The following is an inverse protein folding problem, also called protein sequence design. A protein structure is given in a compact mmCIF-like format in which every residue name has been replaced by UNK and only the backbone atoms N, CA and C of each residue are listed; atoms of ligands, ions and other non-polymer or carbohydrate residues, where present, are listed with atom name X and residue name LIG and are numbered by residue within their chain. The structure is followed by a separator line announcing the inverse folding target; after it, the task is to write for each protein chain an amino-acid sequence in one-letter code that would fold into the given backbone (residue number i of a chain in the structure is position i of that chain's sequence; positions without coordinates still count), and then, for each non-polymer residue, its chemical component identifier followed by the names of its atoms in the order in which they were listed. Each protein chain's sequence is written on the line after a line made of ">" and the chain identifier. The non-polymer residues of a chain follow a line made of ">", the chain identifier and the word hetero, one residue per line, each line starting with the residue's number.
data_IF_238592272617
#
_entry.id   IF_238592272617
#
_cell.length_a   1.000
_cell.length_b   1.000
_cell.length_c   1.000
_cell.angle_alpha   90.00
_cell.angle_beta   90.00
_cell.angle_gamma   90.00
#
_symmetry.space_group_name_H-M   'P 1'
#
loop_
_entity.id
_entity.type
_entity.pdbx_description
1 polymer ?
#
# COMPACT_ATOMS: atom_id res chain seq x y z
N UNK A 1 17.49 -4.05 2.92
CA UNK A 1 17.32 -5.56 2.33
C UNK A 1 15.84 -6.37 1.91
N UNK A 2 14.82 -7.02 1.40
CA UNK A 2 13.94 -7.41 1.27
C UNK A 2 13.92 -9.03 1.89
N UNK A 3 13.80 -9.57 2.84
CA UNK A 3 13.59 -10.77 2.82
C UNK A 3 12.83 -11.29 4.23
N UNK A 4 12.36 -12.68 3.77
CA UNK A 4 11.60 -13.16 4.99
C UNK A 4 11.99 -13.86 6.12
N UNK A 5 10.89 -14.16 7.12
CA UNK A 5 11.55 -14.18 8.06
C UNK A 5 12.37 -15.31 8.46
N UNK A 6 12.10 -16.59 8.03
CA UNK A 6 12.56 -17.73 7.33
C UNK A 6 14.62 -17.41 7.22
N UNK A 7 14.13 -16.53 6.26
CA UNK A 7 15.46 -16.69 5.88
C UNK A 7 16.92 -15.60 6.81
N UNK A 8 16.02 -15.29 7.83
CA UNK A 8 17.18 -14.23 9.42
C UNK A 8 18.26 -15.19 9.40
N UNK A 9 18.62 -16.69 9.16
CA UNK A 9 19.87 -16.66 9.17
C UNK A 9 20.89 -16.23 8.04
N UNK A 10 20.24 -16.21 7.28
CA UNK A 10 21.06 -15.39 5.81
C UNK A 10 21.65 -13.83 6.19
N UNK A 11 20.51 -13.06 6.45
CA UNK A 11 21.22 -11.88 7.15
C UNK A 11 21.84 -11.54 7.90
N UNK A 12 21.76 -12.50 9.22
CA UNK A 12 23.02 -12.60 10.07
C UNK A 12 24.00 -12.90 9.92
N UNK A 13 24.22 -13.48 8.57
CA UNK A 13 25.50 -14.21 7.92
C UNK A 13 26.43 -13.00 7.26
N UNK A 14 24.87 -12.30 6.81
CA UNK A 14 25.34 -11.03 5.69
C UNK A 14 26.05 -10.11 6.52
N UNK A 15 25.26 -9.69 7.48
CA UNK A 15 26.15 -8.77 9.17
C UNK A 15 27.59 -9.23 9.27
N UNK A 16 27.89 -10.20 9.22
CA UNK A 16 29.14 -11.19 10.00
C UNK A 16 30.66 -10.56 8.98
N UNK A 17 29.75 -11.22 7.72
CA UNK A 17 30.94 -11.08 6.34
C UNK A 17 31.00 -9.61 5.94
N UNK A 18 30.10 -8.73 6.08
CA UNK A 18 30.42 -7.71 6.06
C UNK A 18 30.82 -6.76 7.03
N UNK A 19 30.35 -6.87 8.15
CA UNK A 19 30.88 -6.08 9.16
C UNK A 19 30.00 -4.84 9.19
N UNK A 20 28.53 -4.66 8.88
CA UNK A 20 27.81 -4.02 8.93
C UNK A 20 26.21 -4.54 9.84
N UNK A 21 26.31 -3.68 10.63
CA UNK A 21 24.59 -4.15 11.44
C UNK A 21 23.32 -3.22 10.30
N UNK A 22 22.37 -4.02 10.18
CA UNK A 22 20.92 -3.65 9.46
C UNK A 22 20.10 -3.46 10.22
N UNK A 23 19.38 -2.02 10.35
CA UNK A 23 18.19 -2.02 11.45
C UNK A 23 16.89 -2.74 10.12
N UNK A 24 16.06 -2.90 11.30
CA UNK A 24 15.52 -4.04 10.96
C UNK A 24 13.92 -2.87 10.63
N UNK A 25 13.59 -2.23 9.46
CA UNK A 25 12.27 -1.38 9.25
C UNK A 25 11.22 -2.31 8.66
N UNK A 26 9.95 -2.56 9.94
CA UNK A 26 8.73 -3.15 9.37
C UNK A 26 8.57 -2.71 8.06
N UNK A 27 7.64 -3.27 7.21
CA UNK A 27 6.48 -2.98 6.04
C UNK A 27 6.12 -1.83 6.40
N UNK A 28 6.14 -1.00 5.25
CA UNK A 28 4.99 0.12 5.79
C UNK A 28 3.62 -0.07 5.38
N UNK A 29 2.96 0.57 6.19
CA UNK A 29 1.67 0.03 6.32
C UNK A 29 1.03 0.58 5.27
N UNK A 30 -0.12 -0.12 4.76
CA UNK A 30 -0.82 0.03 3.41
C UNK A 30 -1.80 1.27 3.55
N UNK A 31 -1.78 2.47 4.77
CA UNK A 31 -2.08 3.65 5.30
C UNK A 31 -0.99 4.64 4.54
N UNK A 32 0.52 3.90 4.63
CA UNK A 32 0.97 4.76 4.01
C UNK A 32 2.10 4.64 2.70
N UNK A 33 1.70 3.42 2.22
CA UNK A 33 1.31 3.70 1.08
C UNK A 33 0.37 4.43 0.21
N UNK A 34 -0.83 4.02 0.34
CA UNK A 34 -1.65 4.64 0.03
C UNK A 34 -1.60 6.36 -0.34
N UNK A 35 -0.86 6.88 1.34
CA UNK A 35 -0.63 8.60 1.13
C UNK A 35 0.18 8.79 0.22
N UNK A 36 1.62 8.17 0.26
CA UNK A 36 2.43 8.42 -0.89
C UNK A 36 1.82 8.25 -2.43
N UNK A 37 1.03 7.05 -2.42
CA UNK A 37 0.95 7.25 -4.37
C UNK A 37 -0.01 8.51 -4.29
N UNK A 38 -0.92 9.17 -3.59
CA UNK A 38 -1.77 9.76 -3.37
C UNK A 38 -1.04 11.21 -3.77
N UNK A 39 0.00 11.47 -2.72
CA UNK A 39 1.04 12.54 -3.50
C UNK A 39 1.29 12.48 -4.43
N UNK A 40 1.95 11.44 -5.28
CA UNK A 40 2.62 10.94 -6.70
C UNK A 40 1.45 11.41 -7.65
N UNK A 41 0.12 10.92 -7.47
CA UNK A 41 -0.83 10.95 -8.02
C UNK A 41 -0.79 12.64 -8.30
N UNK A 42 -1.13 13.38 -7.73
CA UNK A 42 -1.34 14.67 -7.14
C UNK A 42 -0.06 15.64 -7.64
N UNK A 43 0.74 14.94 -7.94
CA UNK A 43 1.96 15.72 -8.96
C UNK A 43 1.69 15.51 -10.33
N UNK A 44 1.15 14.02 -10.37
CA UNK A 44 1.54 13.50 -12.10
C UNK A 44 0.27 14.31 -12.54
N UNK A 45 -0.89 14.61 -12.01
CA UNK A 45 -1.76 15.38 -12.28
C UNK A 45 -1.49 17.01 -12.54
N UNK A 46 -0.85 17.66 -11.50
CA UNK A 46 -0.09 18.98 -11.63
C UNK A 46 0.67 19.20 -12.63
N UNK A 47 1.75 17.85 -13.16
CA UNK A 47 2.56 17.77 -14.33
C UNK A 47 1.76 17.97 -15.70
N UNK A 48 0.36 17.32 -15.68
CA UNK A 48 -0.74 17.49 -17.38
C UNK A 48 -0.73 18.60 -17.61
N UNK A 49 -0.20 18.88 -19.02
CA UNK A 49 -0.38 19.82 -20.07
C UNK A 49 -1.92 20.53 -19.87
N UNK A 50 -2.22 21.99 -19.31
CA UNK A 50 -3.32 22.31 -19.72
C UNK A 50 -4.39 22.57 -20.97
N UNK A 51 -3.55 22.15 -21.93
CA UNK A 51 -4.34 22.01 -23.48
C UNK A 51 -5.11 20.83 -23.20
N UNK A 52 -5.26 19.59 -22.36
CA UNK A 52 -5.95 18.82 -22.41
C UNK A 52 -7.32 19.39 -21.70
N UNK A 53 -7.73 20.24 -20.57
CA UNK A 53 -8.77 20.18 -20.04
C UNK A 53 -10.07 20.58 -21.50
N UNK A 54 -9.81 20.61 -22.49
CA UNK A 54 -11.08 20.98 -23.43
C UNK A 54 -11.44 19.58 -23.77
N UNK A 55 -10.80 18.65 -23.74
CA UNK A 55 -11.01 17.18 -24.24
C UNK A 55 -11.74 16.39 -22.90
N UNK A 56 -11.47 16.90 -21.62
CA UNK A 56 -12.27 15.98 -20.48
C UNK A 56 -13.09 16.85 -19.85
N UNK A 57 -13.51 18.38 -19.85
CA UNK A 57 -13.96 19.17 -19.46
C UNK A 57 -15.50 18.77 -19.69
N UNK A 58 -16.29 17.98 -20.58
CA UNK A 58 -17.56 18.09 -20.73
C UNK A 58 -17.90 17.00 -19.75
N UNK A 59 -16.80 15.61 -19.62
CA UNK A 59 -17.14 14.84 -19.00
C UNK A 59 -16.97 14.78 -17.71
N UNK A 60 -15.84 15.58 -17.32
CA UNK A 60 -15.98 15.97 -15.62
C UNK A 60 -16.95 17.18 -14.93
N UNK A 61 -17.84 17.52 -15.77
CA UNK A 61 -18.87 18.32 -15.70
C UNK A 61 -20.06 18.07 -15.32
N UNK A 62 -20.01 17.02 -15.74
CA UNK A 62 -21.27 15.84 -16.42
C UNK A 62 -21.24 14.77 -15.09
N UNK A 63 -19.95 14.78 -14.70
CA UNK A 63 -19.56 14.02 -13.40
C UNK A 63 -19.19 14.20 -12.24
N UNK A 64 -19.50 15.90 -11.88
CA UNK A 64 -19.72 16.52 -10.86
C UNK A 64 -21.38 17.16 -10.88
N UNK A 65 -22.12 17.17 -11.83
CA UNK A 65 -23.71 16.75 -12.00
C UNK A 65 -24.80 16.10 -11.73
N UNK A 66 -23.55 14.82 -11.75
CA UNK A 66 -24.60 13.32 -11.68
C UNK A 66 -24.10 12.91 -10.29
N UNK A 67 -23.13 13.32 -9.59
CA UNK A 67 -22.92 12.90 -8.32
C UNK A 67 -23.36 13.77 -7.18
N UNK A 68 -23.38 12.63 -6.22
CA UNK A 68 -24.34 13.50 -4.63
C UNK A 68 -23.06 13.28 -4.06
N UNK A 69 -21.63 13.10 -4.23
CA UNK A 69 -20.33 13.71 -3.28
C UNK A 69 -19.80 14.77 -3.66
N UNK A 70 -19.31 15.09 -2.59
CA UNK A 70 -18.27 16.66 -2.47
C UNK A 70 -17.45 16.68 -3.84
N UNK A 71 -17.20 17.75 -4.25
CA UNK A 71 -16.12 18.02 -5.29
C UNK A 71 -15.20 16.98 -4.67
N UNK A 72 -14.58 17.19 -3.58
CA UNK A 72 -13.11 16.67 -2.60
C UNK A 72 -13.46 15.25 -2.52
N UNK A 73 -14.43 14.36 -2.62
CA UNK A 73 -14.95 13.35 -2.39
C UNK A 73 -14.42 12.01 -4.09
N UNK A 74 -15.32 12.90 -4.96
CA UNK A 74 -14.60 12.72 -6.75
C UNK A 74 -13.34 12.82 -6.63
N UNK A 75 -12.58 13.66 -6.68
CA UNK A 75 -10.91 13.87 -6.44
C UNK A 75 -10.39 13.24 -6.03
N UNK A 76 -10.49 12.47 -4.53
CA UNK A 76 -10.18 11.52 -3.84
C UNK A 76 -10.49 10.30 -4.81
N UNK A 77 -11.55 9.69 -5.37
CA UNK A 77 -11.50 8.63 -5.98
C UNK A 77 -10.66 8.62 -7.27
N UNK A 78 -10.95 9.85 -7.97
CA UNK A 78 -10.14 9.96 -9.30
C UNK A 78 -8.47 9.52 -9.01
N UNK A 79 -8.22 10.49 -8.00
CA UNK A 79 -6.68 9.94 -7.58
C UNK A 79 -6.44 8.24 -7.05
N UNK A 80 -7.04 7.90 -6.81
CA UNK A 80 -7.14 6.55 -5.59
C UNK A 80 -7.17 5.67 -7.35
N UNK A 81 -8.23 5.73 -8.27
CA UNK A 81 -7.98 5.07 -9.55
C UNK A 81 -7.18 5.50 -10.17
N UNK A 82 -6.24 6.92 -10.18
CA UNK A 82 -5.19 6.63 -10.82
C UNK A 82 -3.80 6.23 -10.46
N UNK A 83 -3.68 6.35 -8.88
CA UNK A 83 -2.98 5.42 -8.30
C UNK A 83 -2.87 3.70 -8.53
N UNK A 84 -4.46 3.29 -9.28
CA UNK A 84 -4.89 1.95 -9.07
C UNK A 84 -5.16 1.14 -7.65
N UNK A 85 -5.49 2.43 -6.95
CA UNK A 85 -5.78 1.93 -5.43
C UNK A 85 -7.19 1.83 -5.25
N UNK A 86 -7.74 1.12 -5.59
CA UNK A 86 -8.96 0.53 -5.96
C UNK A 86 -9.78 0.18 -4.55
N UNK A 87 -9.17 -0.57 -3.41
CA UNK A 87 -9.73 -1.26 -2.41
C UNK A 87 -8.97 -1.52 -1.28
N UNK A 88 -9.03 -1.66 -0.22
CA UNK A 88 -8.07 -1.87 0.83
C UNK A 88 -8.39 -2.96 0.78
N UNK A 89 -7.60 -4.30 0.16
CA UNK A 89 -7.53 -5.63 0.63
C UNK A 89 -6.93 -6.17 1.60
N UNK A 90 -7.15 -6.59 2.90
CA UNK A 90 -6.68 -7.32 3.78
C UNK A 90 -6.21 -8.81 3.11
N UNK A 91 -4.21 -8.87 3.28
CA UNK A 91 -4.01 -9.97 2.78
C UNK A 91 -3.19 -11.04 4.38
N UNK A 92 -3.33 -11.88 4.51
CA UNK A 92 -2.28 -12.64 5.15
C UNK A 92 -1.04 -12.40 5.24
N UNK A 93 -0.14 -12.17 6.33
CA UNK A 93 1.31 -11.88 6.58
C UNK A 93 2.04 -12.80 6.13
N UNK A 94 1.14 -13.99 6.25
CA UNK A 94 1.88 -15.47 6.31
C UNK A 94 1.81 -16.22 4.53
N UNK A 95 0.43 -15.93 4.44
CA UNK A 95 0.22 -16.72 2.98
C UNK A 95 0.09 -15.81 1.93
N UNK A 96 -0.16 -14.43 2.18
CA UNK A 96 -0.42 -13.83 0.93
C UNK A 96 -2.09 -13.76 0.54
N UNK A 97 -2.78 -14.41 1.31
CA UNK A 97 -4.02 -14.87 0.71
C UNK A 97 -5.32 -13.47 1.10
N UNK A 98 -5.96 -12.96 0.11
CA UNK A 98 -7.10 -12.20 0.48
C UNK A 98 -7.73 -12.59 1.21
N UNK A 99 -8.40 -11.68 2.35
CA UNK A 99 -9.73 -11.56 3.15
C UNK A 99 -9.11 -12.53 4.69
N UNK A 100 -7.67 -12.77 4.77
CA UNK A 100 -7.33 -13.47 5.73
C UNK A 100 -6.72 -12.66 7.01
N UNK A 101 -6.69 -12.86 7.89
CA UNK A 101 -5.80 -11.36 8.71
C UNK A 101 -4.78 -12.49 9.74
N UNK A 102 -3.48 -12.12 10.07
CA UNK A 102 -2.65 -12.96 10.57
C UNK A 102 -2.63 -12.32 12.08
N UNK A 103 -2.93 -12.96 12.85
CA UNK A 103 -2.86 -13.57 14.01
C UNK A 103 -1.63 -13.92 15.18
N UNK A 104 -1.25 -12.67 15.53
CA UNK A 104 0.16 -13.28 16.98
C UNK A 104 -0.59 -14.08 18.59
N UNK A 105 -0.67 -14.92 18.47
CA UNK A 105 -1.20 -16.26 19.97
C UNK A 105 0.18 -16.02 20.60
N UNK A 106 0.03 -15.55 21.89
CA UNK A 106 1.11 -16.25 23.07
C UNK A 106 -0.10 -16.73 23.90
N UNK A 107 1.13 -17.83 24.46
CA UNK A 107 0.73 -18.98 25.25
C UNK A 107 1.14 -18.33 26.58
N UNK A 108 0.91 -18.71 27.60
CA UNK A 108 1.82 -18.93 29.19
C UNK A 108 2.48 -20.72 29.22
N UNK A 109 1.53 -21.14 28.64
CA UNK A 109 2.31 -22.71 28.07
C UNK A 109 2.83 -22.91 26.92
N UNK A 110 3.70 -23.93 27.35
CA UNK A 110 4.09 -24.69 25.59
C UNK A 110 3.20 -25.32 25.11
N UNK A 111 3.51 -25.20 23.89
CA UNK A 111 2.02 -25.93 23.10
C UNK A 111 3.16 -26.80 22.04
N UNK A 112 2.83 -28.08 21.85
CA UNK A 112 3.54 -29.46 20.59
C UNK A 112 2.14 -29.53 19.73
N UNK A 113 2.70 -29.10 18.53
CA UNK A 113 1.98 -29.50 17.33
C UNK A 113 2.21 -31.22 17.56
N UNK A 114 1.15 -31.33 16.72
CA UNK A 114 1.08 -32.92 16.25
C UNK A 114 1.81 -33.19 15.13
N UNK A 115 2.31 -34.43 15.39
CA UNK A 115 3.44 -34.67 14.46
C UNK A 115 2.59 -35.67 13.75
#
# INVERSE_FOLDING_TARGET
>A
MLYEPRYKHSVSRLEWESGVKFEHISVPQPTDVAQSAGSEAADAIASVSDSVIPIFRQQAEQLLSSSSLSAADLLAKALAKAVGYTDLKKRSLLSSLEDYSTLHLQTGRPMWSPG
#
